data_IF_902192448997
#
_entry.id   IF_902192448997
#
_cell.length_a   1.000
_cell.length_b   1.000
_cell.length_c   1.000
_cell.angle_alpha   90.00
_cell.angle_beta   90.00
_cell.angle_gamma   90.00
#
_symmetry.space_group_name_H-M   'P 1'
#
loop_
_entity.id
_entity.type
_entity.pdbx_description
1 polymer ?
#
# COMPACT_ATOMS: atom_id res chain seq x y z
N UNK A 1 0.51 12.07 -3.90
CA UNK A 1 -1.20 11.04 -3.87
C UNK A 1 -2.44 11.81 -3.94
N UNK A 2 -3.58 11.44 -4.24
CA UNK A 2 -4.39 12.18 -4.89
C UNK A 2 -5.68 11.66 -3.61
N UNK A 3 -6.71 12.04 -3.19
CA UNK A 3 -7.31 11.86 -2.43
C UNK A 3 -8.92 12.85 -2.69
N UNK A 4 -10.22 11.98 -3.25
CA UNK A 4 -11.11 12.90 -3.84
C UNK A 4 -12.48 12.52 -3.43
N UNK A 5 -13.29 13.09 -3.07
CA UNK A 5 -14.52 13.02 -2.51
C UNK A 5 -15.77 13.31 -3.52
N UNK A 6 -16.02 13.12 -4.57
CA UNK A 6 -16.87 13.60 -5.77
C UNK A 6 -18.71 14.08 -5.01
N UNK A 7 -18.56 12.86 -4.27
CA UNK A 7 -20.16 13.39 -3.46
C UNK A 7 -20.49 14.97 -2.96
N UNK A 8 -19.15 15.01 -2.21
CA UNK A 8 -18.97 16.31 -1.59
C UNK A 8 -18.30 17.32 -2.55
N UNK A 9 -17.46 16.62 -3.22
CA UNK A 9 -16.62 17.90 -4.15
C UNK A 9 -15.35 17.95 -3.49
N UNK A 10 -14.84 17.55 -2.75
CA UNK A 10 -13.67 17.65 -1.95
C UNK A 10 -12.77 17.05 -2.19
N UNK A 11 -11.30 17.50 -2.18
CA UNK A 11 -10.30 16.92 -3.02
C UNK A 11 -8.79 17.26 -2.32
N UNK A 12 -8.15 16.51 -2.16
CA UNK A 12 -6.43 16.81 -1.54
C UNK A 12 -5.24 16.28 -2.00
N UNK A 13 -4.54 16.71 -2.39
CA UNK A 13 -3.19 16.37 -3.44
C UNK A 13 -2.14 16.79 -2.09
N UNK A 14 -1.65 14.90 -1.92
CA UNK A 14 -0.88 14.71 -1.01
C UNK A 14 0.97 14.76 -1.76
N UNK A 15 1.49 15.59 -1.16
CA UNK A 15 3.02 15.43 -1.23
C UNK A 15 3.90 15.03 -0.43
N UNK A 16 4.27 14.16 -0.58
CA UNK A 16 5.23 13.34 0.11
C UNK A 16 6.68 13.89 0.13
N UNK A 17 7.36 14.00 1.24
CA UNK A 17 8.50 14.90 1.43
C UNK A 17 8.77 16.19 0.59
N UNK A 18 7.60 17.01 0.86
CA UNK A 18 7.65 18.24 0.13
C UNK A 18 8.87 19.35 0.57
N UNK A 19 9.47 18.92 1.49
CA UNK A 19 10.86 19.98 1.66
C UNK A 19 11.93 19.13 1.66
N UNK A 20 12.23 17.51 0.32
CA UNK A 20 12.86 16.82 -0.06
C UNK A 20 13.84 17.55 -1.16
N UNK A 21 15.20 17.76 -1.23
CA UNK A 21 15.72 18.06 -1.83
C UNK A 21 15.53 16.64 -3.09
N UNK A 22 15.38 17.11 -4.58
CA UNK A 22 15.18 16.92 -5.45
C UNK A 22 15.97 16.13 -6.32
N UNK A 23 15.87 14.70 -6.89
CA UNK A 23 16.91 13.97 -6.94
C UNK A 23 18.57 14.07 -7.49
N UNK A 24 18.31 15.45 -8.09
CA UNK A 24 19.65 15.90 -8.95
C UNK A 24 20.56 16.50 -8.04
N UNK A 25 19.87 16.70 -6.64
CA UNK A 25 20.46 18.09 -5.30
C UNK A 25 20.86 17.28 -4.21
N UNK A 26 20.27 15.59 -4.54
CA UNK A 26 20.27 14.50 -3.26
C UNK A 26 21.83 14.30 -2.99
N UNK A 27 22.88 14.60 -4.21
CA UNK A 27 24.25 13.98 -4.42
C UNK A 27 24.79 14.54 -3.43
N UNK A 28 24.80 15.65 -2.72
CA UNK A 28 25.62 16.89 -2.63
C UNK A 28 24.57 17.53 -0.93
N UNK A 29 23.87 17.25 -0.41
CA UNK A 29 23.32 18.04 0.65
C UNK A 29 22.10 17.07 1.26
N UNK A 30 21.65 16.98 2.44
CA UNK A 30 21.13 16.07 2.95
C UNK A 30 19.78 17.18 3.40
N UNK A 31 18.20 16.77 3.15
CA UNK A 31 17.45 17.37 3.49
C UNK A 31 17.06 17.54 4.40
N UNK A 32 16.98 18.48 5.40
CA UNK A 32 17.02 19.30 6.41
C UNK A 32 15.36 18.77 7.02
N UNK A 33 14.67 18.00 6.21
CA UNK A 33 13.24 17.28 6.71
C UNK A 33 13.39 15.73 6.42
N UNK A 34 12.78 15.44 7.34
CA UNK A 34 12.47 14.01 7.77
C UNK A 34 11.43 13.72 6.60
N UNK A 35 12.32 12.40 6.07
CA UNK A 35 11.31 11.45 4.77
C UNK A 35 10.28 11.13 5.26
N UNK A 36 9.33 11.23 6.25
CA UNK A 36 8.41 10.35 6.40
C UNK A 36 7.80 11.68 6.42
N UNK A 37 7.64 13.32 5.98
CA UNK A 37 6.69 13.83 6.13
C UNK A 37 5.84 14.48 5.02
N UNK A 38 4.56 14.70 4.98
CA UNK A 38 3.85 15.37 3.67
C UNK A 38 3.30 16.45 4.00
N UNK A 39 2.41 17.08 3.07
CA UNK A 39 1.93 18.26 3.09
C UNK A 39 0.29 17.93 2.18
N UNK A 40 -0.54 18.83 2.12
CA UNK A 40 -1.54 18.69 1.37
C UNK A 40 -2.82 19.88 1.34
N UNK A 41 -3.18 20.54 0.84
CA UNK A 41 -4.16 21.25 0.44
C UNK A 41 -5.64 20.41 0.66
N UNK A 42 -6.40 20.79 1.30
CA UNK A 42 -7.99 20.27 1.42
C UNK A 42 -8.77 21.75 0.27
N UNK A 43 -9.17 21.28 -0.94
CA UNK A 43 -9.89 21.91 -2.02
C UNK A 43 -11.31 21.54 -1.52
N UNK A 44 -12.13 22.72 -1.21
CA UNK A 44 -13.54 21.93 -1.51
C UNK A 44 -14.41 23.15 -2.26
N UNK A 45 -15.19 22.70 -3.34
CA UNK A 45 -15.47 23.70 -4.35
C UNK A 45 -14.80 24.20 -5.19
N UNK A 46 -13.37 24.46 -5.28
CA UNK A 46 -12.50 24.83 -6.40
C UNK A 46 -11.62 26.32 -5.19
N UNK A 47 -11.82 25.82 -3.77
CA UNK A 47 -11.31 26.97 -2.72
C UNK A 47 -10.52 25.88 -1.73
N UNK A 48 -9.33 26.29 -0.89
CA UNK A 48 -8.64 25.94 -0.13
C UNK A 48 -9.50 26.31 1.55
N UNK A 49 -9.75 25.04 1.78
CA UNK A 49 -10.72 24.84 2.82
C UNK A 49 -9.48 24.67 4.12
N UNK A 50 -8.87 23.57 3.71
CA UNK A 50 -7.81 23.24 5.11
C UNK A 50 -6.18 22.79 4.31
N UNK A 51 -5.69 22.85 5.41
CA UNK A 51 -4.28 22.37 5.27
C UNK A 51 -3.41 20.84 6.12
N UNK A 52 -3.31 19.87 5.68
CA UNK A 52 -3.07 18.54 6.18
C UNK A 52 -1.47 18.78 6.33
N UNK A 53 -0.85 18.07 7.32
CA UNK A 53 1.01 18.32 7.49
C UNK A 53 1.22 17.56 9.02
N UNK A 54 2.59 16.86 8.22
CA UNK A 54 3.46 16.64 9.53
C UNK A 54 4.13 14.89 9.25
N UNK A 55 3.93 14.05 9.95
CA UNK A 55 4.93 12.75 9.65
C UNK A 55 3.76 11.82 9.69
N UNK A 56 3.58 10.68 9.02
CA UNK A 56 2.74 9.58 9.06
C UNK A 56 3.39 8.65 10.35
N UNK A 57 4.41 8.82 9.78
CA UNK A 57 5.29 7.68 11.47
C UNK A 57 4.90 8.47 12.67
N UNK A 58 4.18 9.55 12.91
CA UNK A 58 4.76 10.63 13.81
C UNK A 58 2.70 11.52 13.94
N UNK A 59 3.07 12.99 13.92
CA UNK A 59 1.93 13.39 14.47
C UNK A 59 1.47 14.04 13.08
N UNK A 60 0.06 13.65 12.67
CA UNK A 60 -0.78 14.47 11.58
C UNK A 60 -1.36 15.76 11.60
N UNK A 61 -1.14 16.88 11.23
CA UNK A 61 -2.00 18.07 11.68
C UNK A 61 -2.80 18.45 10.76
N UNK A 62 -4.35 19.35 10.90
CA UNK A 62 -5.02 19.93 10.24
C UNK A 62 -5.15 21.47 10.87
N UNK A 63 -4.66 22.68 9.93
CA UNK A 63 -4.66 23.33 10.32
C UNK A 63 -3.91 24.23 11.67
N UNK A 64 -2.98 23.18 11.75
CA UNK A 64 -2.23 22.92 12.75
C UNK A 64 -2.73 22.42 14.43
N UNK A 65 -3.90 21.81 13.56
CA UNK A 65 -4.71 21.09 15.35
C UNK A 65 -4.26 19.08 14.91
N UNK A 66 -3.89 18.88 15.77
CA UNK A 66 -3.36 17.49 16.00
C UNK A 66 -4.79 16.21 15.55
N UNK A 67 -4.52 15.97 14.33
CA UNK A 67 -5.25 14.94 14.04
C UNK A 67 -5.34 13.41 14.56
N UNK A 68 -4.30 13.17 14.45
CA UNK A 68 -3.18 11.66 14.50
C UNK A 68 -1.53 11.68 15.12
N UNK A 69 -1.70 10.67 16.24
CA UNK A 69 -0.72 10.92 17.00
C UNK A 69 0.04 9.55 17.02
N UNK A 70 0.81 9.27 16.49
CA UNK A 70 1.32 7.59 16.73
C UNK A 70 1.50 7.21 18.07
N UNK A 71 1.73 8.15 18.84
CA UNK A 71 2.37 8.26 20.20
C UNK A 71 0.99 7.52 21.51
N UNK A 72 -0.16 8.06 20.75
CA UNK A 72 -1.56 8.02 20.84
C UNK A 72 -2.16 6.39 20.89
N UNK A 73 -2.26 5.78 21.99
CA UNK A 73 -2.36 4.31 21.58
C UNK A 73 -3.92 4.37 21.14
N UNK A 74 -3.90 3.70 19.99
CA UNK A 74 -5.04 3.77 19.34
C UNK A 74 -5.99 2.32 19.53
N UNK A 75 -6.91 2.45 20.34
CA UNK A 75 -7.88 0.42 20.69
C UNK A 75 -8.23 0.02 19.59
N UNK A 76 -7.45 0.25 18.29
CA UNK A 76 -8.09 -0.85 17.28
C UNK A 76 -6.99 -2.24 17.27
N UNK A 77 -7.45 -3.15 17.52
CA UNK A 77 -6.90 -4.36 17.14
C UNK A 77 -7.60 -5.42 16.35
N UNK A 78 -6.74 -5.73 15.51
CA UNK A 78 -7.20 -6.47 14.79
C UNK A 78 -7.10 -8.40 15.40
N UNK A 79 -8.49 -8.76 15.37
CA UNK A 79 -9.36 -9.59 15.62
C UNK A 79 -8.80 -10.99 14.52
N UNK A 80 -8.18 -12.19 14.83
CA UNK A 80 -7.81 -13.35 13.96
C UNK A 80 -9.35 -13.70 13.54
N UNK A 81 -9.78 -14.13 12.13
CA UNK A 81 -10.67 -14.76 12.08
C UNK A 81 -10.55 -16.37 12.48
N UNK A 82 -11.36 -16.88 12.85
CA UNK A 82 -11.63 -18.09 13.09
C UNK A 82 -11.43 -19.20 12.46
N UNK A 83 -12.08 -18.69 11.53
CA UNK A 83 -12.02 -19.87 10.43
C UNK A 83 -11.49 -19.14 8.85
N UNK A 84 -10.50 -19.04 8.84
CA UNK A 84 -9.76 -18.49 7.48
C UNK A 84 -10.15 -19.28 6.35
N UNK A 85 -10.72 -18.94 5.27
CA UNK A 85 -10.19 -19.41 4.05
C UNK A 85 -8.96 -19.78 3.45
N UNK A 86 -9.08 -20.96 2.51
CA UNK A 86 -7.65 -21.68 2.26
C UNK A 86 -6.73 -20.81 1.98
N UNK A 87 -6.96 -19.90 1.20
CA UNK A 87 -6.03 -18.85 0.26
C UNK A 87 -6.03 -17.87 1.54
N UNK A 88 -5.96 -17.38 2.67
CA UNK A 88 -5.41 -16.89 3.81
C UNK A 88 -4.03 -17.06 4.16
N UNK A 89 -3.74 -16.18 3.93
CA UNK A 89 -1.95 -16.07 4.03
C UNK A 89 -1.52 -16.41 5.31
N UNK A 90 -2.04 -16.60 6.20
CA UNK A 90 -1.67 -17.64 7.53
C UNK A 90 -0.95 -18.79 7.27
N UNK A 91 -1.80 -19.15 5.89
CA UNK A 91 -1.19 -21.06 5.43
C UNK A 91 -0.02 -20.81 4.41
N UNK A 92 0.54 -19.62 4.39
CA UNK A 92 1.82 -19.81 3.31
C UNK A 92 2.58 -20.46 4.10
N UNK A 93 3.07 -21.41 3.36
CA UNK A 93 4.68 -22.20 4.65
C UNK A 93 5.46 -21.38 4.02
N UNK A 94 5.90 -20.48 2.92
CA UNK A 94 6.91 -19.97 3.35
C UNK A 94 7.13 -18.69 4.52
N UNK A 95 6.73 -18.43 4.52
CA UNK A 95 6.16 -17.25 5.69
C UNK A 95 5.94 -17.52 6.74
N UNK A 96 5.32 -18.86 7.56
CA UNK A 96 5.67 -20.23 8.40
C UNK A 96 7.38 -19.95 8.59
N UNK A 97 7.74 -21.01 7.66
CA UNK A 97 9.12 -21.24 7.69
C UNK A 97 10.06 -19.83 7.93
N UNK A 98 10.02 -19.26 7.30
CA UNK A 98 10.56 -17.41 7.38
C UNK A 98 10.14 -16.94 9.08
N UNK A 99 9.15 -16.94 9.43
CA UNK A 99 9.21 -16.78 11.04
C UNK A 99 10.05 -16.94 11.91
N UNK A 100 10.37 -18.50 11.65
CA UNK A 100 11.00 -19.34 12.59
C UNK A 100 12.43 -19.62 12.30
N UNK A 101 12.89 -19.12 11.21
CA UNK A 101 14.39 -18.48 11.11
C UNK A 101 14.48 -19.96 9.90
N UNK A 102 13.97 -20.90 9.50
CA UNK A 102 14.57 -21.53 8.54
C UNK A 102 14.46 -21.00 6.83
N UNK A 103 15.28 -20.62 6.94
CA UNK A 103 15.76 -19.79 5.37
C UNK A 103 15.61 -20.02 4.03
N UNK A 104 16.15 -21.62 4.44
CA UNK A 104 16.49 -22.48 3.01
C UNK A 104 14.97 -23.01 2.92
N UNK A 105 14.01 -23.77 3.70
CA UNK A 105 12.91 -24.13 3.46
C UNK A 105 11.72 -23.01 3.45
N UNK A 106 11.82 -22.11 3.69
CA UNK A 106 11.38 -21.08 3.42
C UNK A 106 11.40 -20.45 1.83
N UNK A 107 12.73 -20.44 1.00
CA UNK A 107 13.31 -19.83 -0.02
C UNK A 107 12.29 -21.70 -1.07
N UNK A 108 12.82 -22.21 -0.24
CA UNK A 108 11.95 -23.95 -1.44
C UNK A 108 10.80 -23.52 -1.17
N UNK A 109 9.81 -23.43 -0.55
CA UNK A 109 8.51 -23.48 -0.74
C UNK A 109 8.35 -22.24 -1.28
N UNK A 110 8.46 -21.20 -1.24
CA UNK A 110 8.64 -20.10 -2.11
C UNK A 110 8.43 -20.39 -3.61
N UNK A 111 9.45 -21.14 -3.81
CA UNK A 111 9.70 -21.21 -5.12
C UNK A 111 8.57 -22.24 -5.68
N UNK A 112 7.94 -23.53 -5.13
CA UNK A 112 7.14 -24.17 -4.90
C UNK A 112 5.98 -23.55 -5.60
N UNK A 113 5.48 -22.29 -4.15
CA UNK A 113 3.66 -21.65 -4.75
C UNK A 113 4.39 -20.83 -5.88
N UNK A 114 5.54 -20.52 -6.17
CA UNK A 114 5.65 -19.41 -7.25
C UNK A 114 5.46 -20.33 -8.78
N UNK A 115 5.72 -21.48 -8.70
CA UNK A 115 5.76 -22.16 -9.80
C UNK A 115 3.71 -23.21 -9.91
N UNK A 116 3.52 -23.56 -8.81
CA UNK A 116 2.26 -23.67 -9.30
C UNK A 116 1.09 -22.73 -9.76
N UNK A 117 1.49 -21.15 -8.86
CA UNK A 117 1.06 -20.16 -9.78
C UNK A 117 0.93 -19.44 -11.07
N UNK A 118 3.10 -20.13 -11.61
CA UNK A 118 3.25 -19.96 -12.82
C UNK A 118 2.40 -20.75 -13.91
N UNK A 119 2.33 -22.29 -13.69
CA UNK A 119 1.36 -23.21 -14.07
C UNK A 119 0.09 -22.81 -14.61
N UNK A 120 -0.37 -22.75 -13.46
CA UNK A 120 -1.91 -21.93 -13.16
C UNK A 120 -2.66 -21.11 -14.02
N UNK A 121 -1.54 -19.84 -13.99
CA UNK A 121 -1.41 -18.80 -15.15
C UNK A 121 -1.75 -19.71 -16.47
N UNK A 122 -0.86 -20.51 -16.68
CA UNK A 122 -0.70 -20.86 -17.93
C UNK A 122 -1.95 -21.35 -18.64
N UNK A 123 -2.56 -22.36 -17.56
CA UNK A 123 -3.26 -22.80 -18.43
C UNK A 123 -5.01 -21.60 -18.20
N UNK A 124 -4.97 -21.15 -17.33
CA UNK A 124 -6.42 -20.09 -17.36
C UNK A 124 -6.19 -18.89 -18.76
N UNK A 125 -4.47 -18.98 -19.20
CA UNK A 125 -4.36 -18.44 -20.60
C UNK A 125 -4.77 -18.92 -21.38
N UNK A 126 -4.55 -20.75 -22.33
CA UNK A 126 -4.91 -20.92 -22.58
C UNK A 126 -6.27 -21.05 -22.98
N UNK A 127 -6.99 -21.24 -21.57
CA UNK A 127 -8.66 -21.50 -21.39
C UNK A 127 -9.26 -20.25 -22.13
N UNK A 128 -8.46 -18.87 -22.19
CA UNK A 128 -9.10 -17.99 -22.39
C UNK A 128 -8.82 -18.24 -23.68
N UNK A 129 -7.59 -18.14 -24.75
CA UNK A 129 -7.76 -18.24 -26.06
C UNK A 129 -8.66 -19.31 -26.77
N UNK A 130 -9.10 -20.30 -26.19
CA UNK A 130 -9.66 -21.57 -26.63
C UNK A 130 -11.22 -21.08 -26.68
N UNK A 131 -11.34 -20.12 -25.88
CA UNK A 131 -12.80 -19.32 -25.88
C UNK A 131 -13.17 -18.43 -26.88
N UNK A 132 -12.09 -17.53 -27.02
CA UNK A 132 -11.98 -16.53 -28.13
C UNK A 132 -11.92 -17.24 -29.08
N UNK A 133 -11.35 -17.86 -29.71
CA UNK A 133 -11.04 -18.89 -30.74
C UNK A 133 -12.40 -19.63 -31.19
N UNK A 134 -13.06 -20.03 -30.04
CA UNK A 134 -14.48 -21.07 -30.45
C UNK A 134 -15.75 -19.62 -30.53
N UNK A 135 -15.50 -18.46 -29.78
CA UNK A 135 -16.03 -17.34 -30.43
C UNK A 135 -16.27 -16.60 -31.36
N UNK A 136 -15.23 -16.58 -32.06
CA UNK A 136 -15.62 -16.16 -33.64
C UNK A 136 -15.34 -16.95 -34.75
N UNK A 137 -15.91 -18.09 -34.25
CA UNK A 137 -16.16 -19.09 -35.52
C UNK A 137 -17.77 -18.93 -35.52
N UNK A 138 -18.43 -18.39 -34.69
CA UNK A 138 -19.33 -18.34 -34.62
C UNK A 138 -20.48 -16.87 -35.03
#
# INVERSE_FOLDING_TARGET
>A
MTIRDEQNNISCEVVFHPDGVGYLKSWFVSSPSPSDTFRGDIIKDGNKVDQIDGSWIGEIRSNGVVLYDVRQKLDASTVPAENPIPSDSRFREDLKALSEGKFDLAQAKKVELEELQRSDRALRRQGYEQRESASSDL
#
